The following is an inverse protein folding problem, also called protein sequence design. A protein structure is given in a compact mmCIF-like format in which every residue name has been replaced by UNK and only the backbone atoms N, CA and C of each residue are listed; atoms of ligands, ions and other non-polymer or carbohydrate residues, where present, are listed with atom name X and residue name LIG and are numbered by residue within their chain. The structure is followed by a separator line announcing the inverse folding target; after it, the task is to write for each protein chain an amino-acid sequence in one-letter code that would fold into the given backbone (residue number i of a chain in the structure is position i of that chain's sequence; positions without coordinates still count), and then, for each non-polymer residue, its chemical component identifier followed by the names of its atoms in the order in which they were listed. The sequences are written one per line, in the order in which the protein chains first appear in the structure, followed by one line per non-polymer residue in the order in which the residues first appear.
data_IF_353095162011
#
_entry.id   IF_353095162011
#
_cell.length_a   1.000
_cell.length_b   1.000
_cell.length_c   1.000
_cell.angle_alpha   90.00
_cell.angle_beta   90.00
_cell.angle_gamma   90.00
#
_symmetry.space_group_name_H-M   'P 1'
#
loop_
_entity.id
_entity.type
_entity.pdbx_description
1 polymer ?
#
# COMPACT_ATOMS: atom_id res chain seq x y z
N UNK A 1 -4.04 78.70 -40.70
CA UNK A 1 -4.04 78.74 -38.86
C UNK A 1 -5.85 77.98 -39.04
N UNK A 2 -5.95 77.14 -38.27
CA UNK A 2 -4.99 76.31 -37.57
C UNK A 2 -4.95 74.94 -37.33
N UNK A 3 -3.32 74.32 -37.24
CA UNK A 3 -3.51 73.01 -36.70
C UNK A 3 -3.62 72.03 -35.99
N UNK A 4 -4.41 71.05 -35.52
CA UNK A 4 -4.98 70.36 -34.42
C UNK A 4 -4.67 68.80 -34.29
N UNK A 5 -3.50 68.56 -33.90
CA UNK A 5 -2.65 67.00 -33.62
C UNK A 5 -3.70 66.53 -33.02
N UNK A 6 -4.67 65.41 -33.19
CA UNK A 6 -5.05 64.33 -32.42
C UNK A 6 -4.02 63.42 -31.72
N UNK A 7 -3.46 63.44 -30.71
CA UNK A 7 -2.48 62.51 -29.88
C UNK A 7 -3.47 61.50 -30.36
N UNK A 8 -2.63 60.32 -30.28
CA UNK A 8 -3.05 58.51 -29.17
C UNK A 8 -2.21 58.67 -28.39
N UNK A 9 -3.46 58.28 -27.51
CA UNK A 9 -2.60 57.74 -26.20
C UNK A 9 -2.82 56.55 -26.37
N UNK A 10 -1.72 55.75 -26.75
CA UNK A 10 -1.49 54.32 -26.10
C UNK A 10 -1.52 53.65 -24.94
N UNK A 11 -2.34 53.62 -23.85
CA UNK A 11 -2.18 53.05 -22.67
C UNK A 11 -1.59 51.58 -22.88
N UNK A 12 -0.56 51.25 -22.64
CA UNK A 12 0.50 50.06 -22.23
C UNK A 12 -0.29 49.77 -20.99
N UNK A 13 -1.03 48.24 -20.86
CA UNK A 13 -1.20 47.85 -19.69
C UNK A 13 0.01 46.81 -19.70
N UNK A 14 0.56 46.56 -18.43
CA UNK A 14 1.43 46.40 -18.19
C UNK A 14 0.88 44.48 -17.24
N UNK A 15 0.81 43.84 -18.72
CA UNK A 15 0.26 42.36 -17.91
C UNK A 15 1.50 42.18 -16.64
N UNK A 16 0.97 41.62 -15.46
CA UNK A 16 1.70 41.28 -14.52
C UNK A 16 1.08 39.67 -14.44
N UNK A 17 2.29 39.27 -14.47
CA UNK A 17 2.02 37.62 -14.32
C UNK A 17 2.77 37.53 -12.86
N UNK A 18 1.18 36.94 -12.41
CA UNK A 18 1.12 37.15 -10.28
C UNK A 18 2.12 35.54 -11.17
N UNK A 19 2.93 35.22 -10.67
CA UNK A 19 3.48 33.87 -10.52
C UNK A 19 2.89 33.87 -9.01
N UNK A 20 2.17 33.09 -8.69
CA UNK A 20 1.60 32.71 -7.46
C UNK A 20 3.10 31.48 -7.13
N UNK A 21 3.64 31.88 -6.22
CA UNK A 21 4.46 30.98 -5.44
C UNK A 21 3.63 30.34 -4.67
N UNK A 22 2.68 29.13 -5.35
CA UNK A 22 2.66 27.79 -4.24
C UNK A 22 3.07 27.67 -3.30
N UNK A 23 2.86 27.80 -1.83
CA UNK A 23 2.92 27.41 -0.80
C UNK A 23 3.60 26.05 -0.67
N UNK A 24 5.00 26.06 -0.36
CA UNK A 24 5.30 24.20 -0.18
C UNK A 24 4.28 23.57 0.66
N UNK A 25 4.00 22.80 0.71
CA UNK A 25 2.82 21.85 1.81
C UNK A 25 4.20 21.61 2.69
N UNK A 26 3.56 21.57 3.88
CA UNK A 26 4.95 21.40 4.94
C UNK A 26 4.50 19.74 5.26
N UNK A 27 5.04 19.14 5.33
CA UNK A 27 4.53 17.83 6.19
C UNK A 27 5.41 17.65 7.45
N UNK A 28 4.95 17.37 8.88
CA UNK A 28 5.53 16.76 9.80
C UNK A 28 6.81 15.66 9.72
N UNK A 29 7.52 15.80 10.46
CA UNK A 29 8.60 15.19 10.67
C UNK A 29 8.28 13.94 11.37
N UNK A 30 8.34 12.67 11.10
CA UNK A 30 7.24 11.26 11.80
C UNK A 30 9.08 10.84 12.84
N UNK A 31 8.25 10.05 14.13
CA UNK A 31 9.34 9.61 14.88
C UNK A 31 9.51 8.03 14.48
N UNK A 32 10.73 8.32 13.80
CA UNK A 32 10.85 6.79 13.59
C UNK A 32 11.40 5.64 14.56
N UNK A 33 10.99 4.38 14.74
CA UNK A 33 10.43 3.32 15.73
C UNK A 33 11.01 2.21 14.74
N UNK A 34 11.67 1.26 16.49
CA UNK A 34 11.89 -0.14 15.54
C UNK A 34 10.80 -1.37 15.81
N UNK A 35 10.21 -1.84 15.08
CA UNK A 35 8.65 -2.97 15.50
C UNK A 35 9.22 -4.51 15.01
N UNK A 36 9.19 -4.84 15.82
CA UNK A 36 9.87 -6.58 15.20
C UNK A 36 10.76 -6.89 14.34
N UNK A 37 11.51 -5.53 14.46
CA UNK A 37 13.08 -4.91 13.54
C UNK A 37 12.55 -4.69 12.13
N UNK A 38 11.45 -4.68 11.74
CA UNK A 38 11.16 -3.08 11.17
C UNK A 38 11.13 -1.95 11.06
N UNK A 39 11.70 -1.12 10.27
CA UNK A 39 11.57 0.58 10.95
C UNK A 39 10.40 0.89 10.31
N UNK A 40 9.43 1.75 11.02
CA UNK A 40 8.32 2.30 11.13
C UNK A 40 8.76 3.64 11.40
N UNK A 41 8.29 4.79 10.80
CA UNK A 41 8.20 5.71 11.19
C UNK A 41 6.67 6.50 10.88
N UNK A 42 6.41 7.08 12.67
CA UNK A 42 5.61 7.53 13.03
C UNK A 42 4.97 8.51 13.28
N UNK A 43 3.78 9.36 12.96
CA UNK A 43 3.39 10.64 12.95
C UNK A 43 3.48 10.69 14.78
N UNK A 44 4.09 12.02 14.95
CA UNK A 44 4.52 11.69 16.76
C UNK A 44 3.40 12.45 17.51
N UNK A 45 2.53 13.21 16.82
CA UNK A 45 0.94 13.16 17.45
C UNK A 45 0.84 11.91 17.98
N UNK A 46 0.83 10.91 18.02
CA UNK A 46 0.44 9.38 18.23
C UNK A 46 1.12 8.92 19.77
N UNK A 47 2.28 10.01 20.11
CA UNK A 47 2.91 10.52 21.38
C UNK A 47 2.49 11.54 22.21
N UNK A 48 1.94 11.86 21.60
CA UNK A 48 1.18 13.55 22.44
C UNK A 48 0.06 12.95 23.91
N UNK A 49 -0.18 13.73 24.99
CA UNK A 49 -0.96 13.25 25.75
C UNK A 49 -2.30 12.85 25.23
N UNK A 50 -3.25 13.49 24.07
CA UNK A 50 -4.31 13.47 23.37
C UNK A 50 -4.51 11.71 22.87
N UNK A 51 -3.57 11.28 22.40
CA UNK A 51 -3.91 9.92 21.64
C UNK A 51 -2.62 8.82 21.62
N UNK A 52 -1.94 9.42 23.18
CA UNK A 52 -1.17 8.36 23.66
C UNK A 52 -1.45 6.67 23.73
N UNK A 53 -2.82 6.90 24.04
CA UNK A 53 -3.42 5.25 24.16
C UNK A 53 -3.54 4.73 23.22
N UNK A 54 -4.38 5.67 22.16
CA UNK A 54 -4.42 5.29 20.52
C UNK A 54 -3.05 4.56 20.14
N UNK A 55 -1.98 5.70 19.84
CA UNK A 55 -0.31 5.31 19.65
C UNK A 55 -0.03 3.66 19.96
N UNK A 56 -0.12 4.00 21.66
CA UNK A 56 0.28 2.34 21.95
C UNK A 56 -0.43 1.31 21.88
N UNK A 57 -1.82 1.22 21.60
CA UNK A 57 -2.69 0.22 20.84
C UNK A 57 -2.34 -0.32 19.61
N UNK A 58 -2.30 1.03 18.81
CA UNK A 58 -2.03 0.74 17.17
C UNK A 58 -0.49 0.18 16.90
N UNK A 59 0.81 0.55 18.20
CA UNK A 59 1.53 -0.20 17.48
C UNK A 59 1.64 -1.90 18.15
N UNK A 60 0.92 -1.66 19.36
CA UNK A 60 1.12 -3.12 19.55
C UNK A 60 0.09 -4.17 18.74
N UNK A 61 -0.56 -3.63 18.16
CA UNK A 61 -1.51 -3.78 16.92
C UNK A 61 -0.55 -4.22 15.76
N UNK A 62 0.18 -3.23 15.56
CA UNK A 62 1.32 -3.59 14.41
C UNK A 62 2.08 -4.63 14.22
N UNK A 63 2.58 -4.40 15.76
CA UNK A 63 3.38 -5.57 15.99
C UNK A 63 2.97 -6.60 16.45
N UNK A 64 1.87 -6.93 16.15
CA UNK A 64 1.14 -8.43 16.25
C UNK A 64 0.92 -8.70 14.95
N UNK A 65 0.51 -7.98 13.61
CA UNK A 65 1.01 -8.22 12.52
C UNK A 65 2.21 -8.40 11.58
N UNK A 66 3.59 -8.12 12.33
CA UNK A 66 4.68 -7.97 11.92
C UNK A 66 5.17 -9.54 12.46
N UNK A 67 4.28 -9.74 14.04
CA UNK A 67 4.90 -11.36 14.37
C UNK A 67 4.59 -12.26 13.69
N UNK A 68 3.17 -12.48 13.06
CA UNK A 68 2.57 -13.60 12.66
C UNK A 68 3.67 -13.12 11.37
N UNK A 69 3.73 -12.02 10.30
CA UNK A 69 4.42 -12.77 9.69
C UNK A 69 5.73 -13.07 9.29
N UNK A 70 6.48 -13.05 10.59
CA UNK A 70 8.11 -13.26 11.32
C UNK A 70 7.82 -15.06 11.16
N UNK A 71 6.38 -15.08 11.97
CA UNK A 71 6.73 -16.47 12.19
C UNK A 71 6.61 -17.53 11.05
N UNK A 72 5.01 -16.76 10.20
CA UNK A 72 4.99 -17.91 9.20
C UNK A 72 5.37 -17.90 7.76
N UNK A 73 6.35 -16.65 7.71
CA UNK A 73 7.23 -16.32 6.49
C UNK A 73 8.75 -16.93 6.42
N UNK A 74 9.84 -17.60 5.88
CA UNK A 74 10.46 -18.60 5.89
C UNK A 74 11.75 -16.91 6.36
N UNK A 75 12.67 -17.50 7.12
CA UNK A 75 13.94 -16.41 8.20
C UNK A 75 14.46 -15.52 7.22
N UNK A 76 14.58 -16.27 6.30
CA UNK A 76 15.42 -15.18 4.93
C UNK A 76 14.87 -14.47 4.15
N UNK A 77 13.85 -14.65 4.09
CA UNK A 77 12.81 -14.17 3.47
C UNK A 77 12.08 -12.71 4.13
N UNK A 78 11.95 -13.07 5.63
CA UNK A 78 11.28 -12.18 6.70
C UNK A 78 12.95 -10.97 6.74
N UNK A 79 13.81 -11.82 6.37
CA UNK A 79 15.05 -10.68 6.37
C UNK A 79 15.13 -9.20 5.41
N UNK A 80 14.43 -9.84 4.41
CA UNK A 80 14.02 -8.92 2.90
C UNK A 80 13.37 -7.86 3.13
N UNK A 81 11.65 -8.73 4.09
CA UNK A 81 10.75 -7.80 4.23
C UNK A 81 10.67 -6.83 5.12
N UNK A 82 12.12 -7.26 6.06
CA UNK A 82 12.40 -6.14 7.52
C UNK A 82 13.27 -4.78 6.84
N UNK A 83 13.85 -4.94 5.75
CA UNK A 83 14.24 -3.87 4.86
C UNK A 83 12.90 -2.65 4.59
N UNK A 84 11.52 -2.99 4.36
CA UNK A 84 11.02 -2.37 4.10
C UNK A 84 10.81 -1.66 4.96
N UNK A 85 9.99 -0.01 4.71
CA UNK A 85 9.82 1.06 5.91
C UNK A 85 8.54 0.66 5.93
N UNK A 86 7.84 1.16 7.19
CA UNK A 86 6.07 1.54 6.75
C UNK A 86 5.90 2.87 7.84
N UNK A 87 4.94 3.16 6.83
CA UNK A 87 4.68 4.83 7.61
C UNK A 87 2.98 4.63 8.10
N UNK A 88 3.00 5.12 9.67
CA UNK A 88 2.03 5.22 10.37
C UNK A 88 1.30 6.42 11.27
N UNK A 89 0.56 6.76 10.29
CA UNK A 89 -0.23 8.56 10.63
C UNK A 89 -1.32 8.15 11.80
N UNK A 90 -1.33 8.94 12.21
CA UNK A 90 -2.92 9.10 13.25
C UNK A 90 -4.02 9.07 12.71
N UNK A 91 -4.06 10.14 11.59
CA UNK A 91 -4.85 10.19 10.53
C UNK A 91 -4.90 10.99 9.30
N UNK A 92 -4.72 10.18 8.45
CA UNK A 92 -4.51 10.81 7.07
C UNK A 92 -5.40 11.62 6.46
N UNK A 93 -5.52 12.80 5.76
CA UNK A 93 -6.34 13.99 5.57
C UNK A 93 -7.07 13.52 4.40
N UNK A 94 -6.92 12.56 3.41
CA UNK A 94 -7.71 11.68 2.02
C UNK A 94 -7.49 10.24 1.89
N UNK A 95 -6.33 9.85 2.51
CA UNK A 95 -6.31 8.47 2.62
C UNK A 95 -6.68 7.80 3.32
N UNK A 96 -7.61 6.56 3.47
CA UNK A 96 -7.89 5.83 4.58
C UNK A 96 -7.65 4.04 4.52
N UNK A 97 -7.17 4.16 3.50
CA UNK A 97 -6.57 2.41 3.12
C UNK A 97 -5.32 1.98 3.11
N UNK A 98 -4.86 0.82 4.08
CA UNK A 98 -3.62 0.63 4.16
C UNK A 98 -3.24 0.20 2.86
N UNK A 99 -1.98 0.77 2.01
CA UNK A 99 -1.61 0.94 0.81
C UNK A 99 0.22 0.58 0.91
N UNK A 100 0.59 0.18 -0.28
CA UNK A 100 1.93 0.30 -0.43
C UNK A 100 2.65 1.70 -1.57
N UNK A 101 3.23 2.52 -1.51
CA UNK A 101 3.43 3.67 -2.77
C UNK A 101 4.59 3.39 -3.53
N UNK A 102 4.63 3.10 -5.04
CA UNK A 102 5.80 2.43 -5.25
C UNK A 102 6.69 3.47 -5.85
N UNK A 103 5.26 4.66 -6.14
CA UNK A 103 6.38 5.84 -6.64
C UNK A 103 6.51 7.41 -6.13
N UNK A 104 7.63 8.27 -6.38
CA UNK A 104 7.16 9.80 -5.99
C UNK A 104 6.25 10.69 -6.49
N UNK A 105 6.23 10.18 -7.87
CA UNK A 105 5.57 11.22 -8.74
C UNK A 105 4.03 11.20 -8.52
N UNK A 106 3.29 10.18 -8.23
CA UNK A 106 2.48 10.30 -7.67
C UNK A 106 1.92 10.86 -6.69
N UNK A 107 2.83 10.55 -5.24
CA UNK A 107 2.28 11.44 -4.31
C UNK A 107 2.25 12.66 -4.65
N UNK A 108 3.48 13.37 -5.17
CA UNK A 108 3.57 14.68 -5.61
C UNK A 108 2.64 15.16 -6.44
N UNK A 109 1.99 14.65 -7.40
CA UNK A 109 0.77 15.14 -8.10
C UNK A 109 -0.31 15.48 -7.74
N UNK A 110 -0.39 14.35 -6.07
CA UNK A 110 -1.94 14.50 -5.33
C UNK A 110 -1.76 15.23 -4.24
N UNK A 111 -0.21 15.98 -4.27
CA UNK A 111 0.09 16.72 -2.75
C UNK A 111 -0.18 15.96 -1.45
N UNK A 112 0.33 14.84 -1.49
CA UNK A 112 1.21 13.79 -0.60
C UNK A 112 2.48 13.88 -0.30
N UNK A 113 2.45 13.70 1.21
CA UNK A 113 4.03 13.61 1.47
C UNK A 113 5.26 12.55 0.59
N UNK A 114 5.46 13.15 -0.47
CA UNK A 114 6.49 12.49 -1.15
C UNK A 114 7.67 11.41 -0.42
N UNK A 115 7.86 11.55 0.46
CA UNK A 115 8.58 10.67 1.85
C UNK A 115 7.71 9.22 1.75
N UNK A 116 6.90 8.90 1.86
CA UNK A 116 6.21 8.13 1.30
C UNK A 116 6.50 6.84 0.45
N UNK A 117 6.90 7.61 -0.55
CA UNK A 117 7.13 6.14 -1.88
C UNK A 117 8.13 5.62 -1.17
N UNK A 118 8.05 4.28 -1.67
CA UNK A 118 8.69 2.50 -1.27
C UNK A 118 8.06 2.25 0.35
N UNK A 119 7.48 3.29 0.73
CA UNK A 119 6.88 2.88 2.30
C UNK A 119 5.40 1.77 2.08
N UNK A 120 5.02 0.98 3.11
CA UNK A 120 3.81 0.18 3.12
C UNK A 120 3.32 1.53 3.95
N UNK A 121 1.82 1.84 3.72
CA UNK A 121 1.82 3.07 4.62
C UNK A 121 0.02 3.05 4.73
N UNK A 122 0.14 2.92 6.51
CA UNK A 122 -1.27 2.46 7.17
C UNK A 122 -1.75 3.96 7.44
N UNK A 123 -2.45 4.73 6.80
CA UNK A 123 -2.59 6.14 6.85
C UNK A 123 -3.82 6.55 8.14
N UNK A 124 -3.99 5.67 8.62
CA UNK A 124 -5.26 5.61 9.83
C UNK A 124 -4.55 4.94 11.17
N UNK A 125 -3.81 4.96 12.40
CA UNK A 125 -4.19 4.09 13.00
C UNK A 125 -4.84 3.35 14.09
N UNK A 126 -6.39 4.29 13.85
CA UNK A 126 -7.74 3.51 14.59
C UNK A 126 -8.11 2.29 13.42
N UNK A 127 -7.50 2.01 12.40
CA UNK A 127 -8.01 1.17 11.76
C UNK A 127 -7.48 -0.29 11.88
N UNK A 128 -6.07 0.01 12.58
CA UNK A 128 -5.32 -1.04 13.54
C UNK A 128 -5.64 -1.84 14.48
N UNK A 129 -7.09 -1.10 14.97
CA UNK A 129 -8.01 -1.40 15.99
C UNK A 129 -9.25 -1.96 15.68
N UNK A 130 -9.53 -2.24 14.68
CA UNK A 130 -10.80 -2.28 14.04
C UNK A 130 -11.33 -3.45 14.01
N UNK A 131 -12.08 -4.24 14.72
CA UNK A 131 -12.33 -5.29 14.44
C UNK A 131 -13.10 -6.33 13.55
N UNK A 132 -13.64 -5.53 12.28
CA UNK A 132 -14.31 -5.81 10.89
C UNK A 132 -12.85 -6.30 10.44
N UNK A 133 -11.67 -4.94 10.55
CA UNK A 133 -10.52 -5.35 9.59
C UNK A 133 -9.97 -6.68 9.76
N UNK A 134 -9.91 -6.77 11.26
CA UNK A 134 -9.19 -8.38 11.68
C UNK A 134 -9.59 -9.21 11.14
N UNK A 135 -10.95 -9.49 10.86
CA UNK A 135 -12.33 -10.47 10.44
C UNK A 135 -12.23 -10.68 9.02
N UNK A 136 -12.19 -9.91 8.08
CA UNK A 136 -12.18 -9.48 6.82
C UNK A 136 -10.74 -10.01 6.60
N UNK A 137 -9.89 -9.36 6.93
CA UNK A 137 -8.84 -8.51 6.00
C UNK A 137 -7.60 -8.89 7.00
N UNK A 138 -7.12 -10.31 7.41
CA UNK A 138 -6.64 -10.12 8.73
C UNK A 138 -4.78 -10.00 8.18
N UNK A 139 -4.62 -10.53 7.33
CA UNK A 139 -2.79 -10.27 6.88
C UNK A 139 -3.06 -8.82 5.26
N UNK A 140 -3.84 -8.17 5.72
CA UNK A 140 -4.06 -6.77 4.87
C UNK A 140 -2.25 -6.20 5.29
N UNK A 141 -1.75 -6.45 6.34
CA UNK A 141 -0.12 -5.85 6.33
C UNK A 141 0.82 -6.62 5.60
N UNK A 142 0.85 -7.47 5.79
CA UNK A 142 1.35 -8.98 4.64
C UNK A 142 0.84 -8.83 3.26
N UNK A 143 -0.25 -7.99 2.93
CA UNK A 143 -0.74 -8.16 1.34
C UNK A 143 0.38 -6.45 0.90
N UNK A 144 0.31 -5.80 1.67
CA UNK A 144 1.53 -4.47 1.31
C UNK A 144 2.32 -4.88 1.50
N UNK A 145 2.90 -5.50 2.21
CA UNK A 145 4.58 -6.15 2.37
C UNK A 145 4.53 -7.05 1.23
N UNK A 146 3.93 -8.01 0.76
CA UNK A 146 3.88 -8.44 -0.82
C UNK A 146 4.24 -7.74 -2.10
N UNK A 147 3.36 -6.54 -1.43
CA UNK A 147 3.19 -5.11 -3.00
C UNK A 147 5.40 -4.87 -3.09
N UNK A 148 5.47 -4.71 -2.05
CA UNK A 148 6.92 -4.01 -1.74
C UNK A 148 7.81 -5.02 -2.08
N UNK A 149 7.53 -6.17 -1.82
CA UNK A 149 8.75 -6.92 -2.20
C UNK A 149 8.72 -7.45 -3.76
N UNK A 150 7.66 -7.58 -4.29
CA UNK A 150 6.79 -7.24 -5.59
C UNK A 150 7.88 -6.52 -6.40
N UNK A 151 7.56 -4.84 -6.10
CA UNK A 151 8.55 -4.26 -6.33
C UNK A 151 10.06 -3.75 -6.56
N UNK A 152 10.42 -4.05 -5.30
CA UNK A 152 11.60 -3.44 -4.94
C UNK A 152 12.54 -5.07 -4.89
N UNK A 153 12.11 -6.03 -5.07
CA UNK A 153 13.37 -7.43 -5.20
C UNK A 153 12.73 -7.86 -6.36
N UNK A 154 11.71 -8.19 -6.67
CA UNK A 154 11.07 -9.05 -7.79
C UNK A 154 11.46 -7.95 -9.63
N UNK A 155 10.87 -6.81 -8.96
CA UNK A 155 10.31 -5.48 -10.37
C UNK A 155 8.38 -6.09 -10.38
N UNK A 156 8.25 -5.04 -10.84
CA UNK A 156 6.65 -5.34 -10.80
C UNK A 156 6.22 -6.40 -12.45
N UNK A 157 7.39 -5.98 -13.18
CA UNK A 157 7.45 -6.53 -14.82
C UNK A 157 8.09 -7.98 -15.01
N UNK A 158 7.93 -8.71 -13.64
CA UNK A 158 8.76 -10.05 -13.51
C UNK A 158 7.52 -11.03 -14.04
N UNK A 159 8.58 -11.29 -15.28
CA UNK A 159 7.85 -12.14 -16.65
C UNK A 159 6.73 -13.03 -16.20
N UNK A 160 7.27 -14.13 -14.94
CA UNK A 160 6.48 -15.26 -14.48
C UNK A 160 5.31 -14.94 -13.41
N UNK A 161 5.17 -14.03 -12.58
CA UNK A 161 3.58 -13.55 -12.01
C UNK A 161 3.31 -13.44 -13.17
N UNK A 162 3.59 -11.60 -14.38
CA UNK A 162 2.16 -11.44 -15.42
C UNK A 162 1.78 -12.94 -16.37
N UNK A 163 2.61 -13.54 -16.43
CA UNK A 163 2.64 -15.05 -17.70
C UNK A 163 1.28 -15.35 -16.31
N UNK A 164 1.55 -15.77 -15.53
CA UNK A 164 0.54 -16.86 -14.44
C UNK A 164 -0.60 -15.65 -14.07
N UNK A 165 -0.59 -14.75 -13.82
CA UNK A 165 -1.96 -13.55 -14.46
C UNK A 165 -2.47 -13.77 -14.95
N UNK A 166 -1.85 -13.75 -16.37
CA UNK A 166 -2.57 -13.62 -17.76
C UNK A 166 -3.23 -14.74 -18.05
N UNK A 167 -2.55 -15.81 -17.71
CA UNK A 167 -2.92 -17.33 -17.57
C UNK A 167 -4.52 -17.68 -17.30
N UNK A 168 -3.85 -17.20 -15.85
CA UNK A 168 -5.37 -17.52 -14.54
C UNK A 168 -6.73 -16.47 -14.74
N UNK A 169 -6.79 -15.18 -15.46
CA UNK A 169 -7.31 -13.99 -15.77
C UNK A 169 -7.96 -15.00 -17.47
N UNK A 170 -7.22 -15.55 -18.15
CA UNK A 170 -7.52 -15.89 -19.68
C UNK A 170 -8.32 -17.49 -18.68
N UNK A 171 -8.23 -17.92 -18.35
CA UNK A 171 -9.07 -18.93 -17.84
C UNK A 171 -10.27 -18.74 -17.35
N UNK A 172 -10.49 -17.74 -16.73
CA UNK A 172 -11.68 -16.72 -15.99
C UNK A 172 -11.59 -17.52 -14.21
N UNK A 173 -11.02 -18.29 -13.64
CA UNK A 173 -10.78 -18.98 -12.72
C UNK A 173 -11.13 -18.42 -11.06
N UNK A 174 -11.12 -16.65 -11.74
CA UNK A 174 -11.40 -15.59 -10.39
C UNK A 174 -12.83 -14.65 -10.83
N UNK A 175 -13.55 -14.98 -12.17
CA UNK A 175 -14.19 -14.26 -12.54
C UNK A 175 -15.80 -14.21 -11.52
N UNK A 176 -15.57 -15.37 -10.79
CA UNK A 176 -16.73 -15.76 -9.67
C UNK A 176 -16.67 -16.15 -8.73
N UNK A 177 -16.08 -16.02 -7.39
CA UNK A 177 -15.00 -16.91 -6.12
C UNK A 177 -16.30 -16.01 -5.08
N UNK A 178 -15.95 -16.76 -3.95
CA UNK A 178 -17.01 -16.37 -2.78
C UNK A 178 -15.95 -15.13 -2.00
N UNK A 179 -16.22 -14.17 -1.68
CA UNK A 179 -15.69 -13.22 -0.87
C UNK A 179 -15.48 -13.32 0.84
N UNK A 180 -15.53 -12.65 1.76
CA UNK A 180 -14.79 -13.36 3.48
C UNK A 180 -16.60 -12.97 4.15
N UNK A 181 -17.99 -12.15 3.45
CA UNK A 181 -19.06 -12.55 3.59
C UNK A 181 -20.16 -13.66 3.05
N UNK A 182 -19.16 -14.45 2.31
CA UNK A 182 -19.94 -15.71 1.61
C UNK A 182 -21.00 -15.34 0.36
N UNK A 183 -20.86 -14.27 -0.09
CA UNK A 183 -21.12 -13.71 -1.54
C UNK A 183 -20.11 -14.27 -2.68
N UNK A 184 -20.75 -14.51 -3.70
CA UNK A 184 -19.96 -14.33 -4.88
C UNK A 184 -19.53 -13.59 -5.43
N UNK A 185 -18.43 -12.85 -5.84
CA UNK A 185 -17.93 -11.41 -6.64
C UNK A 185 -17.14 -11.92 -7.32
N UNK A 186 -16.45 -11.14 -8.18
CA UNK A 186 -15.10 -11.21 -8.68
C UNK A 186 -14.08 -10.70 -8.19
N UNK A 187 -12.81 -11.44 -8.12
CA UNK A 187 -11.78 -11.38 -6.83
C UNK A 187 -10.90 -10.57 -7.40
N UNK A 188 -10.53 -9.48 -6.28
CA UNK A 188 -9.77 -8.77 -5.94
C UNK A 188 -8.56 -8.77 -7.00
N UNK A 189 -7.91 -9.65 -6.89
CA UNK A 189 -6.88 -10.24 -7.80
C UNK A 189 -6.93 -9.80 -8.93
N UNK A 190 -7.85 -9.89 -9.79
CA UNK A 190 -8.15 -10.19 -11.40
C UNK A 190 -8.11 -8.18 -11.76
N UNK A 191 -7.69 -7.36 -10.44
CA UNK A 191 -7.30 -6.14 -11.06
C UNK A 191 -6.16 -5.47 -11.87
N UNK A 192 -4.86 -6.39 -11.45
CA UNK A 192 -3.42 -6.53 -12.00
C UNK A 192 -2.61 -7.38 -11.08
N UNK A 193 -1.87 -7.48 -12.08
CA UNK A 193 -1.07 -8.55 -11.14
C UNK A 193 -0.26 -8.52 -10.36
N UNK A 194 -0.34 -7.08 -9.87
CA UNK A 194 0.10 -6.95 -8.48
C UNK A 194 -0.89 -7.91 -7.20
N UNK A 195 -2.01 -6.84 -7.46
CA UNK A 195 -3.05 -7.51 -6.80
C UNK A 195 -3.06 -8.83 -6.82
N UNK A 196 -3.24 -9.50 -7.90
CA UNK A 196 -3.14 -11.32 -8.07
C UNK A 196 -1.80 -11.72 -7.28
N UNK A 197 -0.62 -10.97 -6.89
CA UNK A 197 0.12 -11.19 -6.27
C UNK A 197 0.14 -11.68 -4.74
N UNK A 198 -0.51 -10.21 -4.46
CA UNK A 198 -0.68 -9.94 -2.74
C UNK A 198 -1.59 -10.75 -2.31
N UNK A 199 -2.80 -10.68 -3.01
CA UNK A 199 -3.92 -12.18 -2.61
C UNK A 199 -3.85 -13.19 -2.33
N UNK A 200 -3.15 -13.92 -3.93
CA UNK A 200 -2.66 -15.12 -3.47
C UNK A 200 -1.02 -15.30 -2.47
N UNK A 201 -0.14 -14.57 -2.28
CA UNK A 201 0.75 -14.17 -0.80
C UNK A 201 -0.22 -14.39 0.71
N UNK A 202 -1.40 -13.50 0.48
CA UNK A 202 -2.24 -13.76 1.74
C UNK A 202 -2.62 -15.48 1.65
N UNK A 203 -3.48 -15.66 0.68
CA UNK A 203 -3.69 -17.37 1.19
C UNK A 203 -2.83 -18.51 1.14
N UNK A 204 -1.81 -18.16 0.85
CA UNK A 204 -0.39 -19.05 0.99
C UNK A 204 -0.10 -19.25 2.24
N UNK A 205 0.34 -18.29 3.07
CA UNK A 205 0.87 -18.15 4.24
C UNK A 205 -0.50 -18.15 5.31
N UNK A 206 -1.43 -17.52 5.17
CA UNK A 206 -2.70 -17.18 5.81
C UNK A 206 -3.73 -17.31 5.51
N UNK A 207 -4.59 -16.51 5.82
CA UNK A 207 -6.46 -16.53 5.08
C UNK A 207 -6.02 -15.11 4.20
N UNK A 208 -6.62 -15.28 3.15
CA UNK A 208 -6.95 -13.92 2.44
C UNK A 208 -8.81 -14.06 2.69
N UNK A 209 -9.12 -13.00 1.98
CA UNK A 209 -10.61 -12.22 2.27
C UNK A 209 -11.30 -12.57 0.99
N UNK A 210 -10.67 -13.22 -0.11
CA UNK A 210 -11.31 -13.57 -1.33
C UNK A 210 -10.64 -15.20 -1.51
N UNK A 211 -11.80 -16.22 -1.76
CA UNK A 211 -11.14 -17.70 -2.39
C UNK A 211 -10.37 -17.98 -3.49
N UNK A 212 -9.44 -18.49 -3.30
CA UNK A 212 -8.88 -18.97 -2.60
C UNK A 212 -8.71 -18.35 -0.94
N UNK A 213 -8.94 -18.74 0.19
CA UNK A 213 -8.98 -18.02 1.04
C UNK A 213 -7.78 -19.07 2.08
N UNK A 214 -7.25 -19.61 2.12
CA UNK A 214 -6.43 -20.37 2.96
C UNK A 214 -5.52 -21.18 1.26
N UNK A 215 -4.57 -21.93 2.20
CA UNK A 215 -3.08 -22.55 1.22
C UNK A 215 -3.64 -23.90 0.30
N UNK A 216 -4.57 -24.68 1.19
CA UNK A 216 -5.11 -26.05 0.29
C UNK A 216 -5.87 -25.77 -0.76
N UNK A 217 -6.76 -24.75 -0.76
CA UNK A 217 -7.44 -24.07 -1.37
C UNK A 217 -6.94 -23.49 -3.04
N UNK A 218 -6.12 -22.46 -2.35
CA UNK A 218 -4.67 -21.80 -3.59
C UNK A 218 -4.32 -23.25 -3.92
N UNK A 219 -3.85 -24.37 -3.50
CA UNK A 219 -3.07 -25.04 -4.72
C UNK A 219 -4.04 -26.19 -5.19
N UNK A 220 -5.33 -26.46 -5.30
CA UNK A 220 -6.69 -26.76 -6.19
C UNK A 220 -6.65 -25.90 -6.85
N UNK A 221 -7.12 -24.92 -6.52
CA UNK A 221 -7.91 -23.64 -7.67
C UNK A 221 -6.54 -23.07 -8.30
N UNK A 222 -5.71 -22.57 -7.97
CA UNK A 222 -4.74 -22.06 -9.05
C UNK A 222 -3.22 -22.94 -8.60
N UNK A 223 -2.93 -23.90 -8.77
CA UNK A 223 -1.44 -24.99 -8.88
C UNK A 223 -0.69 -23.87 -9.33
N UNK A 224 -0.70 -23.56 -10.00
CA UNK A 224 0.49 -22.50 -11.23
C UNK A 224 0.70 -21.35 -10.10
N UNK A 225 -0.32 -20.74 -9.78
CA UNK A 225 0.19 -19.76 -8.96
C UNK A 225 0.76 -20.33 -7.63
N UNK A 226 0.19 -21.64 -6.94
CA UNK A 226 0.87 -22.01 -5.64
C UNK A 226 1.98 -22.42 -5.73
N UNK A 227 2.47 -22.67 -7.16
CA UNK A 227 3.93 -23.57 -7.22
C UNK A 227 5.01 -22.44 -7.49
N UNK A 228 4.54 -21.03 -7.95
CA UNK A 228 5.22 -19.86 -8.20
C UNK A 228 5.59 -18.81 -7.01
N UNK A 229 4.49 -19.33 -6.04
CA UNK A 229 4.59 -18.74 -4.91
C UNK A 229 5.71 -19.76 -3.80
N UNK A 230 5.67 -20.85 -4.01
CA UNK A 230 6.73 -21.66 -2.95
C UNK A 230 7.70 -21.65 -3.98
N UNK A 231 8.36 -21.38 -5.10
CA UNK A 231 9.79 -20.77 -5.65
C UNK A 231 9.89 -19.72 -5.00
N UNK A 232 9.25 -18.78 -5.07
CA UNK A 232 9.42 -17.21 -4.81
C UNK A 232 9.42 -16.97 -3.28
N UNK A 233 8.73 -17.80 -2.10
CA UNK A 233 8.44 -17.73 -1.29
C UNK A 233 9.51 -18.57 -0.20
N UNK A 234 9.41 -19.86 -0.92
CA UNK A 234 10.14 -20.96 -0.28
C UNK A 234 8.39 -21.76 0.53
N UNK A 235 9.28 -22.64 0.97
CA UNK A 235 7.84 -23.45 1.49
C UNK A 235 7.42 -23.23 2.91
N UNK A 236 6.55 -23.41 3.10
CA UNK A 236 5.96 -23.03 4.78
C UNK A 236 6.06 -23.75 5.47
N UNK A 237 6.46 -23.53 6.70
CA UNK A 237 6.73 -24.54 7.63
C UNK A 237 5.37 -25.40 8.23
#
# INVERSE_FOLDING_TARGET
MLIVCFLLCTSLIPLRSSFSMEEKKSFPDPVEKQIESWTVDVDPQLFSKEHAELGRKSLDALANHLQRVKYIVPPERVVALQKFRIWLDLQHAELDKMQYHPSRGWLEAHGYDPRLAQHVHIPVARQLLNRNMWAQHPYVVLHELAHAYHDQVLSFDQAEIVATFDAAKQAGIYESVLCHTGIKVRHYGLNNHKEYFAESTEAYFGVNDFYPFVRAELKQHDPAMFALLAKIWGPVP
#
